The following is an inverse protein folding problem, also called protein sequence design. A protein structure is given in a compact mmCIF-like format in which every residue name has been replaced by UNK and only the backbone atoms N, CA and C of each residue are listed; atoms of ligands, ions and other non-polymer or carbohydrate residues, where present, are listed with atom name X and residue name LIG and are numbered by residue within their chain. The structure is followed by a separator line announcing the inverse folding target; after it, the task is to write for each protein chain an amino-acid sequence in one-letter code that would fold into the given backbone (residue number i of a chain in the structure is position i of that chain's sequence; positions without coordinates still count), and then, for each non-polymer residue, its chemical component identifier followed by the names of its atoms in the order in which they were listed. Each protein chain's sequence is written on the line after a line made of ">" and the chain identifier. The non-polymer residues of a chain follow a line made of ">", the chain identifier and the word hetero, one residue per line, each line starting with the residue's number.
data_IF_335059258431
#
_entry.id   IF_335059258431
#
_cell.length_a   1.000
_cell.length_b   1.000
_cell.length_c   1.000
_cell.angle_alpha   90.00
_cell.angle_beta   90.00
_cell.angle_gamma   90.00
#
_symmetry.space_group_name_H-M   'P 1'
#
loop_
_entity.id
_entity.type
_entity.pdbx_description
1 polymer ?
#
# COMPACT_ATOMS: atom_id res chain seq x y z
N UNK A 1 -19.02 9.97 -18.42
CA UNK A 1 -19.58 10.22 -17.34
C UNK A 1 -18.31 10.81 -16.11
N UNK A 2 -18.32 11.71 -15.91
CA UNK A 2 -17.21 12.39 -14.89
C UNK A 2 -18.35 12.81 -13.93
N UNK A 3 -17.46 11.83 -12.31
CA UNK A 3 -17.72 12.21 -10.93
C UNK A 3 -16.80 13.42 -10.64
N UNK A 4 -17.85 14.78 -10.38
CA UNK A 4 -17.23 15.78 -9.48
C UNK A 4 -17.33 15.77 -8.51
N UNK A 5 -15.94 15.45 -7.88
CA UNK A 5 -15.88 16.11 -6.21
C UNK A 5 -15.98 17.48 -5.79
N UNK A 6 -16.39 17.86 -6.37
CA UNK A 6 -17.09 19.72 -6.10
C UNK A 6 -17.54 19.67 -4.37
N UNK A 7 -17.13 19.25 -3.32
CA UNK A 7 -17.55 19.57 -1.85
C UNK A 7 -16.38 19.80 -1.24
N UNK A 8 -16.40 20.67 -0.12
CA UNK A 8 -14.79 21.58 0.18
C UNK A 8 -14.97 20.05 1.20
N UNK A 9 -13.79 19.38 1.34
CA UNK A 9 -13.21 18.60 2.10
C UNK A 9 -13.07 18.85 3.50
N UNK A 10 -13.98 18.38 4.70
CA UNK A 10 -14.73 18.74 6.07
C UNK A 10 -12.74 18.46 7.01
N UNK A 11 -12.59 18.74 7.97
CA UNK A 11 -11.89 18.98 8.47
C UNK A 11 -10.94 16.90 9.20
N UNK A 12 -11.99 15.90 8.51
CA UNK A 12 -11.89 15.09 9.05
C UNK A 12 -11.57 13.68 7.91
N UNK A 13 -11.33 14.12 7.15
CA UNK A 13 -11.54 13.25 5.61
C UNK A 13 -10.16 12.57 4.99
N UNK A 14 -10.74 11.18 5.33
CA UNK A 14 -9.93 9.76 4.92
C UNK A 14 -10.70 9.71 3.65
N UNK A 15 -9.22 9.47 2.90
CA UNK A 15 -9.29 9.11 1.80
C UNK A 15 -8.29 7.98 1.02
N UNK A 16 -8.70 7.18 0.38
CA UNK A 16 -7.94 6.62 -0.50
C UNK A 16 -7.34 6.66 -1.99
N UNK A 17 -5.56 6.94 -2.42
CA UNK A 17 -5.44 7.29 -3.24
C UNK A 17 -4.37 6.61 -3.48
N UNK A 18 -3.85 5.89 -5.16
CA UNK A 18 -3.07 4.69 -5.34
C UNK A 18 -1.66 5.23 -5.01
N UNK A 19 -0.71 4.34 -4.87
CA UNK A 19 0.26 4.68 -4.29
C UNK A 19 1.03 5.21 -5.43
N UNK A 20 1.90 6.38 -5.29
CA UNK A 20 2.85 7.04 -5.97
C UNK A 20 4.43 6.54 -5.67
N UNK A 21 4.72 5.43 -6.35
CA UNK A 21 6.00 4.74 -5.98
C UNK A 21 7.16 5.76 -5.69
N UNK A 22 7.25 6.66 -6.89
CA UNK A 22 8.12 7.50 -6.80
C UNK A 22 8.26 8.35 -5.74
N UNK A 23 7.24 8.94 -5.27
CA UNK A 23 7.45 9.54 -4.12
C UNK A 23 7.16 9.19 -2.92
N UNK A 24 6.75 8.13 -2.74
CA UNK A 24 6.14 6.83 -1.29
C UNK A 24 7.36 5.78 -1.33
N UNK A 25 8.05 5.78 -2.27
CA UNK A 25 8.51 4.11 -2.19
C UNK A 25 9.30 3.79 -0.65
N UNK A 26 9.79 4.93 0.59
CA UNK A 26 10.09 4.53 1.56
C UNK A 26 9.08 4.44 2.38
N UNK A 27 7.79 5.33 2.52
CA UNK A 27 6.63 5.16 3.38
C UNK A 27 6.33 3.62 2.71
N UNK A 28 6.07 2.83 1.95
CA UNK A 28 5.73 1.94 1.46
C UNK A 28 6.50 0.64 2.31
N UNK A 29 7.57 0.85 2.24
CA UNK A 29 8.88 -0.04 3.23
C UNK A 29 8.29 -0.05 4.08
N UNK A 30 8.71 1.16 5.46
CA UNK A 30 8.06 0.99 6.80
C UNK A 30 6.99 0.38 7.13
N UNK A 31 5.63 0.74 6.47
CA UNK A 31 4.60 0.47 7.06
C UNK A 31 4.70 -1.04 6.52
N UNK A 32 5.48 -1.70 5.73
CA UNK A 32 5.45 -3.38 5.50
C UNK A 32 6.37 -3.89 6.41
N UNK A 33 7.44 -3.09 6.33
CA UNK A 33 7.85 -3.57 7.43
C UNK A 33 7.34 -3.83 9.13
N UNK A 34 6.80 -2.57 9.58
CA UNK A 34 6.02 -2.20 10.97
C UNK A 34 5.01 -3.28 10.66
N UNK A 35 4.19 -3.79 9.77
CA UNK A 35 2.96 -4.69 9.73
C UNK A 35 4.02 -5.74 9.84
N UNK A 36 4.91 -6.41 9.34
CA UNK A 36 5.42 -7.78 9.38
C UNK A 36 5.85 -7.59 10.89
N UNK A 37 6.87 -6.70 11.57
CA UNK A 37 6.81 -6.72 13.05
C UNK A 37 5.39 -7.10 13.97
N UNK A 38 4.67 -6.25 13.50
CA UNK A 38 3.63 -6.50 14.42
C UNK A 38 3.07 -7.93 14.31
N UNK A 39 2.77 -8.64 13.16
CA UNK A 39 2.55 -9.75 12.66
C UNK A 39 3.47 -10.57 13.14
N UNK A 40 4.40 -11.04 13.09
CA UNK A 40 5.93 -12.10 13.50
C UNK A 40 6.35 -11.40 14.96
N UNK A 41 6.21 -10.63 15.70
CA UNK A 41 7.13 -10.39 16.74
C UNK A 41 8.71 -10.13 16.74
N UNK A 42 8.83 -9.94 15.50
CA UNK A 42 10.69 -9.90 15.19
C UNK A 42 10.16 -8.66 14.00
N UNK A 43 12.00 -8.22 14.29
CA UNK A 43 12.09 -7.76 12.22
C UNK A 43 12.91 -8.48 11.59
N UNK A 44 12.34 -9.48 10.70
CA UNK A 44 13.01 -10.34 9.67
C UNK A 44 12.55 -9.79 8.63
N UNK A 45 11.55 -8.52 8.06
CA UNK A 45 11.52 -8.03 6.69
C UNK A 45 12.32 -8.03 5.63
N UNK A 46 13.77 -7.70 5.83
CA UNK A 46 14.29 -7.30 4.66
C UNK A 46 15.13 -8.75 4.06
N UNK A 47 14.97 -9.96 5.02
CA UNK A 47 14.97 -11.29 4.76
C UNK A 47 14.28 -11.71 3.41
N UNK A 48 13.20 -11.00 3.20
CA UNK A 48 12.24 -11.36 1.86
C UNK A 48 12.35 -10.04 0.86
N UNK A 49 12.59 -9.10 1.47
CA UNK A 49 12.37 -8.37 0.70
C UNK A 49 13.39 -7.22 0.45
N UNK A 50 14.40 -7.86 0.40
CA UNK A 50 16.01 -7.72 -0.54
C UNK A 50 16.33 -5.96 0.70
N UNK A 51 17.59 -5.75 0.15
CA UNK A 51 18.07 -4.80 0.87
C UNK A 51 17.56 -3.19 0.70
N UNK A 52 17.24 -2.46 1.50
CA UNK A 52 16.28 -1.91 1.73
C UNK A 52 14.86 -1.36 0.76
N UNK A 53 14.63 -3.06 0.84
CA UNK A 53 12.83 -3.47 0.76
C UNK A 53 13.01 -3.03 -1.04
N UNK A 54 14.01 -3.49 -1.73
CA UNK A 54 14.27 -3.36 -3.25
C UNK A 54 13.36 -3.95 -3.85
N UNK A 55 13.40 -5.40 -3.60
CA UNK A 55 12.65 -6.80 -4.46
C UNK A 55 10.88 -6.33 -3.52
N UNK A 56 10.66 -6.06 -2.72
CA UNK A 56 9.37 -5.56 -2.20
C UNK A 56 8.90 -4.65 -3.06
N UNK A 57 9.90 -3.75 -3.26
CA UNK A 57 8.92 -2.15 -4.14
C UNK A 57 8.70 -3.20 -5.59
N UNK A 58 9.63 -3.44 -6.05
CA UNK A 58 9.70 -4.46 -7.00
C UNK A 58 8.75 -5.63 -7.41
N UNK A 59 8.01 -6.31 -6.43
CA UNK A 59 6.98 -6.71 -6.66
C UNK A 59 5.69 -5.98 -6.51
N UNK A 60 5.71 -4.84 -5.53
CA UNK A 60 4.48 -4.05 -5.00
C UNK A 60 4.53 -3.31 -6.87
N UNK A 61 5.80 -2.85 -7.34
CA UNK A 61 5.19 -2.23 -8.71
C UNK A 61 4.49 -3.09 -9.88
N UNK A 62 5.10 -4.36 -10.19
CA UNK A 62 4.52 -4.92 -10.88
C UNK A 62 3.01 -5.89 -10.30
N UNK A 63 2.71 -6.05 -8.91
CA UNK A 63 1.45 -6.07 -8.80
C UNK A 63 0.47 -4.83 -8.62
N UNK A 64 0.65 -3.88 -8.75
CA UNK A 64 0.32 -2.19 -8.89
C UNK A 64 -0.11 -2.29 -10.62
N UNK A 65 1.11 -2.83 -11.49
CA UNK A 65 0.47 -2.94 -12.80
C UNK A 65 -0.59 -3.48 -13.25
N UNK A 66 -0.97 -4.49 -12.40
CA UNK A 66 -1.71 -5.78 -12.81
C UNK A 66 -3.48 -5.60 -12.25
N UNK A 67 -2.94 -4.89 -10.90
CA UNK A 67 -4.24 -4.33 -10.37
C UNK A 67 -4.00 -3.11 -10.05
N UNK A 68 -3.95 -1.50 -10.53
CA UNK A 68 -3.73 -0.14 -10.35
C UNK A 68 -4.75 0.22 -9.44
N UNK A 69 -5.97 -0.12 -9.44
CA UNK A 69 -6.30 -0.01 -8.22
C UNK A 69 -6.56 -0.46 -6.67
N UNK A 70 -5.78 -1.62 -6.54
CA UNK A 70 -5.36 -2.74 -5.62
C UNK A 70 -4.71 -2.14 -4.53
N UNK A 71 -3.56 -0.90 -4.61
CA UNK A 71 -2.44 -0.62 -4.03
C UNK A 71 -3.04 1.17 -4.08
N UNK A 72 -3.47 1.11 -2.86
CA UNK A 72 -3.55 2.55 -2.25
C UNK A 72 -3.23 3.13 -1.11
N UNK A 73 -2.34 3.74 -0.88
CA UNK A 73 -2.25 5.25 0.81
C UNK A 73 -3.37 5.53 1.35
N UNK A 74 -3.86 5.29 2.49
CA UNK A 74 -4.89 5.94 3.33
C UNK A 74 -4.39 7.64 3.34
N UNK A 75 -5.50 8.35 3.28
CA UNK A 75 -4.86 9.51 3.91
C UNK A 75 -5.60 10.47 4.69
N UNK A 76 -5.09 10.82 5.87
CA UNK A 76 -5.84 12.06 6.31
C UNK A 76 -4.87 13.51 6.20
N UNK A 77 -5.77 13.99 5.17
CA UNK A 77 -5.34 15.30 5.18
C UNK A 77 -4.23 15.29 4.12
N UNK A 78 -3.26 15.21 4.55
CA UNK A 78 -2.12 15.43 3.70
C UNK A 78 -0.94 14.51 4.04
N UNK A 79 -1.49 13.78 5.18
CA UNK A 79 -0.92 12.66 5.73
C UNK A 79 -1.19 11.07 5.08
N UNK A 80 -0.48 10.60 4.38
CA UNK A 80 -0.46 9.00 4.52
C UNK A 80 -0.36 8.23 6.20
N UNK A 81 -1.28 7.76 6.36
CA UNK A 81 -1.50 6.86 7.41
C UNK A 81 -1.42 5.76 7.57
N UNK A 82 -1.60 4.99 6.31
CA UNK A 82 -1.58 3.51 6.29
C UNK A 82 -1.46 3.14 4.44
N UNK A 83 -1.51 1.91 4.40
CA UNK A 83 -1.46 1.22 3.10
C UNK A 83 -2.40 -0.27 3.08
N UNK A 84 -3.21 -0.09 1.45
CA UNK A 84 -3.84 -1.12 1.72
C UNK A 84 -2.86 -1.62 0.35
N UNK A 85 -3.36 -3.19 0.39
CA UNK A 85 -2.22 -4.13 -0.77
C UNK A 85 -3.40 -5.48 -1.18
N UNK A 86 -3.72 -4.98 -2.56
CA UNK A 86 -5.13 -6.13 -2.77
C UNK A 86 -4.81 -6.29 -4.07
N UNK A 87 -4.99 -7.70 -3.99
CA UNK A 87 -5.18 -8.63 -5.23
C UNK A 87 -5.82 -9.64 -5.48
N UNK A 88 -6.02 -10.25 -6.74
CA UNK A 88 -6.70 -12.03 -6.88
C UNK A 88 -5.35 -12.30 -7.21
N UNK A 89 -5.42 -13.37 -6.03
CA UNK A 89 -4.35 -14.61 -6.45
C UNK A 89 -4.90 -15.99 -7.31
N UNK A 90 -3.99 -16.66 -8.31
CA UNK A 90 -5.10 -17.20 -8.99
C UNK A 90 -5.65 -18.72 -8.77
N UNK A 91 -4.44 -19.12 -7.93
CA UNK A 91 -4.42 -20.32 -7.57
C UNK A 91 -4.08 -20.48 -6.01
N UNK A 92 -5.35 -21.29 -5.43
CA UNK A 92 -6.13 -21.10 -6.03
C UNK A 92 -7.02 -19.49 -5.96
N UNK A 93 -8.00 -19.78 -6.81
CA UNK A 93 -8.71 -18.28 -6.80
C UNK A 93 -9.39 -17.35 -5.44
N UNK A 94 -8.38 -16.73 -4.97
CA UNK A 94 -8.88 -15.71 -3.57
C UNK A 94 -8.33 -14.44 -3.70
N UNK A 95 -8.99 -13.50 -2.95
CA UNK A 95 -8.80 -12.23 -2.67
C UNK A 95 -8.05 -12.52 -1.29
N UNK A 96 -6.98 -11.63 -2.06
CA UNK A 96 -5.75 -11.08 -0.48
C UNK A 96 -5.94 -9.27 -0.69
N UNK A 97 -6.02 -9.19 0.78
CA UNK A 97 -5.96 -8.04 1.18
C UNK A 97 -4.96 -8.15 2.00
N UNK A 98 -3.81 -7.08 2.36
CA UNK A 98 -2.74 -6.78 2.98
C UNK A 98 -3.16 -5.21 3.79
N UNK A 99 -3.25 -4.79 4.94
CA UNK A 99 -3.36 -3.70 6.09
C UNK A 99 -2.13 -3.36 6.83
N UNK A 100 -1.52 -2.03 6.33
CA UNK A 100 -0.12 -2.13 6.76
C UNK A 100 0.02 -0.44 7.35
#
# INVERSE_FOLDING_TARGET
>A
MRIAFDAPMKQDDLCFKSIDLKAHADVCVQFRRDSFICSLARDGFFDGAGPNGVDYLEGLRQRQARFPDGYVHLWHRDKIIGQIEMQILEEPRIGYVNLT
#
